data_IF_748309732935
#
_entry.id   IF_748309732935
#
_cell.length_a   1.000
_cell.length_b   1.000
_cell.length_c   1.000
_cell.angle_alpha   90.00
_cell.angle_beta   90.00
_cell.angle_gamma   90.00
#
_symmetry.space_group_name_H-M   'P 1'
#
loop_
_entity.id
_entity.type
_entity.pdbx_description
1 polymer ?
#
# COMPACT_ATOMS: atom_id res chain seq x y z
N UNK A 1 6.35 -16.48 6.24
CA UNK A 1 7.96 -15.72 6.45
C UNK A 1 8.53 -15.16 5.38
N UNK A 2 7.90 -13.44 5.11
CA UNK A 2 8.56 -13.02 3.81
C UNK A 2 9.63 -12.39 4.19
N UNK A 3 11.00 -12.32 2.94
CA UNK A 3 12.46 -12.25 3.46
C UNK A 3 12.45 -10.67 3.21
N UNK A 4 12.81 -9.65 4.11
CA UNK A 4 13.74 -8.35 3.96
C UNK A 4 14.55 -8.43 3.29
N UNK A 5 15.06 -9.16 2.50
CA UNK A 5 16.25 -9.64 1.45
C UNK A 5 16.27 -8.89 0.05
N UNK A 6 15.42 -7.99 0.10
CA UNK A 6 15.72 -7.15 -1.38
C UNK A 6 15.09 -6.12 -1.28
N UNK A 7 15.55 -5.00 -0.24
CA UNK A 7 14.90 -4.12 -0.25
C UNK A 7 16.60 -3.61 0.03
N UNK A 8 16.80 -2.71 -1.35
CA UNK A 8 17.96 -1.61 -1.93
C UNK A 8 18.18 -0.37 -0.41
N UNK A 9 17.02 0.07 -0.33
CA UNK A 9 17.26 1.56 0.40
C UNK A 9 16.10 1.92 0.73
N UNK A 10 15.76 2.22 2.02
CA UNK A 10 14.49 2.95 2.52
C UNK A 10 14.78 4.28 2.88
N UNK A 11 13.71 5.25 3.46
CA UNK A 11 13.89 6.13 4.09
C UNK A 11 12.69 6.88 4.53
N UNK A 12 12.77 7.69 5.40
CA UNK A 12 11.89 8.64 6.28
C UNK A 12 12.09 9.87 6.66
N UNK A 13 11.37 10.72 6.22
CA UNK A 13 11.76 12.41 6.75
C UNK A 13 10.54 12.37 7.58
N UNK A 14 10.94 12.44 9.09
CA UNK A 14 9.79 12.96 10.12
C UNK A 14 9.16 14.15 10.30
N UNK A 15 9.84 15.55 9.08
CA UNK A 15 8.64 17.24 9.47
C UNK A 15 8.19 16.60 8.93
N UNK A 16 7.87 16.04 7.44
CA UNK A 16 7.18 15.63 6.36
C UNK A 16 6.21 14.96 6.29
N UNK A 17 6.62 13.59 7.09
CA UNK A 17 5.89 12.26 7.19
C UNK A 17 6.33 11.17 6.03
N UNK A 18 6.96 12.30 4.76
CA UNK A 18 7.30 11.27 3.62
C UNK A 18 8.38 10.19 4.01
N UNK A 19 8.01 9.06 3.26
CA UNK A 19 8.49 7.51 3.54
C UNK A 19 8.66 7.03 1.52
N UNK A 20 9.85 6.56 1.64
CA UNK A 20 10.23 5.79 0.39
C UNK A 20 10.91 4.62 0.86
N UNK A 21 10.54 3.62 -0.05
CA UNK A 21 11.16 2.27 -0.30
C UNK A 21 11.69 1.83 -1.70
N UNK A 22 12.88 1.70 -1.86
CA UNK A 22 13.49 0.79 -3.23
C UNK A 22 13.96 -0.15 -3.21
N UNK A 23 13.31 -1.25 -4.05
CA UNK A 23 13.73 -2.84 -3.68
C UNK A 23 15.03 -3.00 -5.14
N UNK A 24 15.83 -4.04 -5.21
CA UNK A 24 16.51 -4.53 -6.28
C UNK A 24 15.92 -5.13 -6.90
N UNK A 25 14.44 -5.73 -7.19
CA UNK A 25 13.48 -6.21 -7.75
C UNK A 25 12.71 -5.70 -8.37
N UNK A 26 12.35 -5.84 -9.94
CA UNK A 26 11.24 -4.91 -10.61
C UNK A 26 9.99 -5.03 -10.07
N UNK A 27 9.75 -6.20 -9.51
CA UNK A 27 7.68 -6.02 -8.77
C UNK A 27 7.83 -7.34 -8.42
N UNK A 28 6.92 -7.35 -7.31
CA UNK A 28 6.93 -8.18 -6.52
C UNK A 28 5.11 -8.41 -6.36
N UNK A 29 4.54 -10.13 -6.34
CA UNK A 29 3.31 -10.03 -6.19
C UNK A 29 2.98 -10.12 -4.59
N UNK A 30 1.98 -9.96 -4.19
CA UNK A 30 1.35 -10.53 -2.62
C UNK A 30 -0.11 -10.55 -2.69
N UNK A 31 -0.39 -11.88 -2.62
CA UNK A 31 -2.27 -11.99 -2.00
C UNK A 31 -2.09 -11.91 -1.02
N UNK A 32 -3.60 -10.90 -0.71
CA UNK A 32 -4.15 -10.61 0.70
C UNK A 32 -5.81 -10.99 0.92
N UNK A 33 -5.77 -11.72 1.10
CA UNK A 33 -6.90 -12.28 0.96
C UNK A 33 -7.57 -12.94 -0.50
N UNK A 34 -8.29 -12.22 -1.43
CA UNK A 34 -8.70 -12.87 -2.29
C UNK A 34 -8.35 -11.17 -3.69
N UNK A 35 -7.39 -10.39 -3.02
CA UNK A 35 -6.72 -9.37 -3.34
C UNK A 35 -5.68 -9.72 -4.06
N UNK A 36 -5.20 -9.39 -4.74
CA UNK A 36 -3.32 -9.94 -5.68
C UNK A 36 -2.95 -7.99 -6.17
N UNK A 37 -2.39 -8.20 -5.04
CA UNK A 37 -1.37 -6.54 -4.51
C UNK A 37 0.11 -6.92 -5.67
N UNK A 38 0.46 -5.67 -6.34
CA UNK A 38 2.01 -5.38 -6.84
C UNK A 38 2.28 -4.40 -6.12
N UNK A 39 3.86 -4.61 -6.18
CA UNK A 39 4.25 -3.52 -5.93
C UNK A 39 5.26 -3.25 -6.84
N UNK A 40 6.05 -2.06 -7.02
CA UNK A 40 7.05 -1.70 -8.43
C UNK A 40 7.92 -1.43 -7.06
N UNK A 41 9.28 -1.52 -7.79
CA UNK A 41 10.74 -1.57 -7.38
C UNK A 41 10.74 0.01 -6.35
N UNK A 42 9.89 1.39 -6.48
CA UNK A 42 10.33 1.96 -5.70
C UNK A 42 8.68 2.54 -5.71
N UNK A 43 8.61 2.57 -4.06
CA UNK A 43 7.21 2.90 -3.30
C UNK A 43 7.35 4.20 -2.56
N UNK A 44 6.53 5.42 -3.02
CA UNK A 44 6.82 6.26 -1.93
C UNK A 44 5.41 6.79 -1.18
N UNK A 45 5.39 7.39 -0.31
CA UNK A 45 4.15 7.71 0.53
C UNK A 45 4.26 9.01 1.52
N UNK A 46 3.07 9.48 2.01
CA UNK A 46 3.20 10.51 2.82
C UNK A 46 2.40 9.73 4.10
N UNK A 47 3.13 9.45 5.50
CA UNK A 47 2.46 9.10 6.58
C UNK A 47 1.92 10.47 7.66
N UNK A 48 0.72 10.21 7.75
CA UNK A 48 -0.15 11.02 8.33
C UNK A 48 -0.52 10.13 10.11
N UNK A 49 -1.14 10.62 10.62
CA UNK A 49 -1.87 9.89 11.85
C UNK A 49 -3.50 9.09 11.51
N UNK A 50 -3.16 7.80 11.54
CA UNK A 50 -4.21 6.76 10.90
C UNK A 50 -3.92 6.79 9.49
N UNK A 51 -3.50 7.43 8.67
CA UNK A 51 -3.45 7.76 7.14
C UNK A 51 -1.89 7.75 5.97
N UNK A 52 -2.18 7.01 4.96
CA UNK A 52 -1.13 7.06 4.14
C UNK A 52 -1.71 7.54 3.00
N UNK A 53 -0.96 8.63 2.53
CA UNK A 53 -1.59 9.78 0.92
C UNK A 53 -0.29 9.86 0.33
N UNK A 54 -1.19 9.82 -1.09
CA UNK A 54 -0.09 9.63 -2.09
C UNK A 54 0.92 8.80 -2.30
N UNK A 55 -0.25 7.28 -2.29
CA UNK A 55 0.82 6.24 -2.23
C UNK A 55 0.82 6.12 -3.58
N UNK A 56 2.21 5.43 -4.36
CA UNK A 56 2.41 5.15 -5.23
C UNK A 56 3.56 3.69 -5.10
N UNK A 57 3.57 3.05 -6.53
CA UNK A 57 4.02 2.10 -7.24
C UNK A 57 3.63 1.01 -5.95
N UNK A 58 2.35 1.12 -5.93
CA UNK A 58 1.11 0.18 -5.41
C UNK A 58 0.04 -0.48 -6.01
N UNK A 59 -0.08 -1.57 -6.78
CA UNK A 59 -1.12 -1.52 -7.54
C UNK A 59 -2.09 -2.64 -7.08
N UNK A 60 -3.20 -2.65 -7.01
CA UNK A 60 -4.32 -3.91 -6.29
C UNK A 60 -4.90 -4.44 -8.13
N UNK A 61 -4.81 -5.92 -8.20
CA UNK A 61 -5.54 -6.62 -8.98
C UNK A 61 -7.38 -6.69 -8.55
N UNK A 62 -7.77 -6.24 -9.20
CA UNK A 62 -9.61 -5.86 -9.22
C UNK A 62 -10.23 -6.69 -10.41
N UNK A 63 -10.44 -7.90 -10.72
CA UNK A 63 -11.02 -8.80 -11.49
C UNK A 63 -9.77 -8.96 -12.55
N UNK A 64 -10.17 -7.99 -13.90
CA UNK A 64 -8.48 -8.56 -15.19
C UNK A 64 -8.17 -7.19 -14.99
N UNK A 65 -8.59 -6.10 -14.50
CA UNK A 65 -7.32 -4.80 -14.33
C UNK A 65 -6.62 -4.52 -12.90
N UNK A 66 -5.50 -4.10 -13.34
CA UNK A 66 -4.77 -3.47 -12.10
C UNK A 66 -4.97 -1.80 -11.75
N UNK A 67 -5.36 -1.64 -10.80
CA UNK A 67 -6.04 -0.29 -10.47
C UNK A 67 -4.58 -0.04 -9.60
N UNK A 68 -4.46 1.49 -9.52
CA UNK A 68 -3.28 2.19 -8.71
C UNK A 68 -3.85 2.53 -7.54
N UNK A 69 -3.29 2.20 -5.98
CA UNK A 69 -3.74 2.37 -4.48
C UNK A 69 -3.29 3.71 -4.48
N UNK A 70 -3.84 4.72 -3.73
CA UNK A 70 -3.28 6.43 -3.62
C UNK A 70 -3.22 6.82 -2.35
N UNK A 71 -4.57 5.94 -1.56
CA UNK A 71 -4.61 6.55 -0.12
C UNK A 71 -5.23 4.83 0.67
N UNK A 72 -4.53 5.46 1.62
CA UNK A 72 -5.08 4.02 3.03
C UNK A 72 -5.19 4.94 4.31
N UNK A 73 -6.33 4.78 4.96
CA UNK A 73 -6.53 5.41 5.87
C UNK A 73 -7.31 4.44 6.52
N UNK A 74 -7.36 4.29 8.33
CA UNK A 74 -7.83 4.05 9.25
C UNK A 74 -9.34 4.72 9.58
N UNK A 75 -10.45 4.41 10.02
CA UNK A 75 -11.56 4.88 10.51
C UNK A 75 -11.92 4.12 11.81
N UNK A 76 -12.64 5.11 12.25
CA UNK A 76 -13.03 5.22 13.43
C UNK A 76 -13.42 3.32 13.79
N UNK A 77 -14.38 2.99 12.99
CA UNK A 77 -15.24 1.71 12.81
C UNK A 77 -14.01 0.39 12.72
N UNK A 78 -12.77 0.70 12.95
CA UNK A 78 -11.51 -0.16 13.50
C UNK A 78 -11.67 -1.06 11.70
N UNK A 79 -11.93 -0.23 11.14
CA UNK A 79 -11.89 -0.50 9.21
C UNK A 79 -10.82 0.01 8.37
N UNK A 80 -9.74 -0.70 7.32
CA UNK A 80 -8.98 -0.45 6.87
C UNK A 80 -9.71 0.32 5.83
N UNK A 81 -9.55 1.62 4.94
CA UNK A 81 -10.11 1.74 3.81
C UNK A 81 -8.84 2.36 2.60
N UNK A 82 -8.79 1.51 1.46
CA UNK A 82 -7.84 1.72 0.42
C UNK A 82 -8.47 2.40 -0.65
N UNK A 83 -8.35 3.40 -0.89
CA UNK A 83 -8.77 4.42 -2.08
C UNK A 83 -8.05 4.04 -2.98
N UNK A 84 -8.78 4.07 -4.27
CA UNK A 84 -8.12 3.68 -5.79
C UNK A 84 -7.58 5.20 -6.27
N UNK A 85 -6.85 5.19 -7.19
CA UNK A 85 -7.30 6.44 -8.58
C UNK A 85 -8.16 6.93 -9.33
N UNK A 86 -9.10 5.98 -9.08
CA UNK A 86 -10.54 6.07 -9.98
C UNK A 86 -11.14 6.53 -8.62
N UNK A 87 -11.79 7.43 -9.55
CA UNK A 87 -12.51 8.90 -8.57
C UNK A 87 -14.10 7.64 -7.90
N UNK A 88 -14.46 7.76 -6.48
CA UNK A 88 -15.39 7.31 -5.96
C UNK A 88 -15.26 6.06 -6.09
N UNK A 89 -14.04 5.21 -6.24
CA UNK A 89 -13.92 3.66 -5.83
C UNK A 89 -12.56 3.22 -4.74
N UNK A 90 -13.70 2.57 -3.79
CA UNK A 90 -12.46 2.73 -2.31
C UNK A 90 -13.05 1.11 -2.09
N UNK A 91 -11.90 0.22 -1.60
CA UNK A 91 -12.37 -0.71 -0.51
C UNK A 91 -11.88 -0.87 0.70
N UNK A 92 -12.86 -1.29 1.58
CA UNK A 92 -12.94 -1.24 3.19
C UNK A 92 -12.78 -2.72 3.38
N UNK A 93 -11.89 -2.82 4.44
CA UNK A 93 -11.59 -4.50 5.36
C UNK A 93 -11.87 -4.31 6.53
N UNK A 94 -12.22 -5.05 7.65
CA UNK A 94 -12.06 -4.61 8.60
C UNK A 94 -10.48 -5.17 9.35
N UNK A 95 -9.93 -4.84 10.20
CA UNK A 95 -8.82 -4.85 11.00
C UNK A 95 -8.42 -6.45 10.90
N UNK A 96 -9.42 -7.14 11.55
CA UNK A 96 -8.99 -8.51 11.74
C UNK A 96 -8.90 -9.28 10.95
N UNK A 97 -8.80 -8.70 9.39
CA UNK A 97 -8.48 -9.78 7.98
C UNK A 97 -6.95 -9.09 7.82
N UNK A 98 -6.21 -8.27 8.52
CA UNK A 98 -4.97 -8.00 8.62
C UNK A 98 -4.07 -8.81 9.68
N UNK A 99 -4.23 -10.29 9.82
CA UNK A 99 -2.86 -10.59 10.42
C UNK A 99 -1.99 -10.78 10.31
N UNK A 100 -1.14 -10.36 11.56
CA UNK A 100 0.20 -9.51 11.62
C UNK A 100 0.73 -10.90 12.14
#
# INVERSE_FOLDING_TARGET
KKKVKDIQECGYVKDTGFVWLRHKKKRELCKLEDVVLSYDAEITAYFEPKKIKNLTGVKAKEFLIWITLTDIYVDQSLSITFKTNLVGLSKSFPMSVFNV
#
